data_IF_524837795029
#
_entry.id   IF_524837795029
#
_cell.length_a   1.000
_cell.length_b   1.000
_cell.length_c   1.000
_cell.angle_alpha   90.00
_cell.angle_beta   90.00
_cell.angle_gamma   90.00
#
_symmetry.space_group_name_H-M   'P 1'
#
loop_
_entity.id
_entity.type
_entity.pdbx_description
1 polymer ?
#
# COMPACT_ATOMS: atom_id res chain seq x y z
N UNK A 1 13.26 -9.86 -20.39
CA UNK A 1 12.82 -10.45 -18.65
C UNK A 1 12.78 -8.47 -18.07
N UNK A 2 11.95 -8.05 -17.40
CA UNK A 2 12.14 -7.29 -16.51
C UNK A 2 13.12 -7.24 -14.95
N UNK A 3 14.31 -6.64 -14.44
CA UNK A 3 14.72 -7.07 -13.76
C UNK A 3 14.29 -5.91 -12.11
N UNK A 4 14.13 -6.97 -11.44
CA UNK A 4 13.57 -5.83 -10.46
C UNK A 4 14.40 -5.89 -9.22
N UNK A 5 14.32 -4.62 -8.40
CA UNK A 5 14.55 -4.58 -6.83
C UNK A 5 13.16 -4.51 -5.82
N UNK A 6 13.35 -5.53 -5.12
CA UNK A 6 12.34 -5.38 -3.83
C UNK A 6 12.34 -4.73 -2.92
N UNK A 7 12.61 -3.82 -2.26
CA UNK A 7 12.82 -2.67 -1.21
C UNK A 7 11.32 -3.11 -0.05
N UNK A 8 11.64 -3.16 1.19
CA UNK A 8 10.93 -3.62 2.10
C UNK A 8 9.76 -4.69 1.99
N UNK A 9 10.90 -5.73 1.76
CA UNK A 9 9.75 -6.86 0.89
C UNK A 9 8.88 -7.72 1.90
N UNK A 10 8.92 -7.37 3.26
CA UNK A 10 8.63 -7.76 4.06
C UNK A 10 8.01 -9.94 3.74
N UNK A 11 7.24 -10.67 3.34
CA UNK A 11 7.19 -11.52 3.49
C UNK A 11 6.86 -11.78 1.97
N UNK A 12 7.61 -11.00 0.81
CA UNK A 12 7.79 -11.11 -0.47
C UNK A 12 6.47 -11.14 -1.30
N UNK A 13 5.27 -10.08 -0.83
CA UNK A 13 4.22 -10.02 -1.74
C UNK A 13 4.09 -9.29 -3.08
N UNK A 14 5.25 -8.32 -3.29
CA UNK A 14 5.30 -8.34 -4.48
C UNK A 14 6.45 -8.94 -5.43
N UNK A 15 6.89 -9.95 -4.61
CA UNK A 15 7.74 -11.07 -5.63
C UNK A 15 6.67 -11.85 -6.26
N UNK A 16 5.52 -12.35 -5.52
CA UNK A 16 4.65 -13.32 -5.37
C UNK A 16 3.75 -12.88 -6.34
N UNK A 17 3.23 -11.66 -6.20
CA UNK A 17 2.93 -10.79 -7.92
C UNK A 17 2.87 -10.86 -8.70
N UNK A 18 4.41 -10.66 -9.17
CA UNK A 18 5.23 -10.58 -10.00
C UNK A 18 5.74 -11.38 -10.54
N UNK A 19 5.91 -12.86 -9.79
CA UNK A 19 5.80 -14.21 -10.39
C UNK A 19 4.39 -14.54 -10.86
N UNK A 20 3.76 -14.67 -10.16
CA UNK A 20 1.94 -14.95 -11.16
C UNK A 20 1.88 -13.59 -12.16
N UNK A 21 2.57 -12.43 -12.59
CA UNK A 21 2.30 -11.74 -13.61
C UNK A 21 3.43 -12.39 -14.85
N UNK A 22 4.65 -12.91 -14.29
CA UNK A 22 5.42 -13.37 -15.19
C UNK A 22 6.22 -12.16 -16.01
N UNK A 23 7.36 -12.59 -16.63
CA UNK A 23 8.15 -11.87 -17.47
C UNK A 23 9.02 -10.83 -16.21
N UNK A 24 9.20 -11.08 -14.80
CA UNK A 24 9.69 -10.22 -14.29
C UNK A 24 11.04 -11.17 -13.79
N UNK A 25 12.38 -11.07 -13.39
CA UNK A 25 13.12 -11.27 -12.48
C UNK A 25 13.95 -10.84 -11.30
N UNK A 26 13.20 -11.02 -10.15
CA UNK A 26 13.99 -10.39 -8.71
C UNK A 26 15.22 -10.62 -8.43
N UNK A 27 16.25 -9.76 -9.20
CA UNK A 27 17.73 -9.61 -8.35
C UNK A 27 18.23 -9.57 -7.57
N UNK A 28 17.57 -8.46 -6.92
CA UNK A 28 18.04 -8.20 -5.08
C UNK A 28 16.60 -7.84 -4.18
N UNK A 29 17.00 -7.97 -3.30
CA UNK A 29 15.65 -7.89 -2.35
C UNK A 29 16.31 -7.02 -0.98
N UNK A 30 15.62 -6.49 -0.15
CA UNK A 30 15.89 -6.34 1.14
C UNK A 30 14.50 -6.09 2.09
N UNK A 31 14.80 -6.19 2.90
CA UNK A 31 13.99 -6.62 4.33
C UNK A 31 14.65 -6.67 6.02
N UNK A 32 14.29 -5.57 6.24
CA UNK A 32 14.36 -5.33 8.08
C UNK A 32 13.88 -4.70 8.38
N UNK A 33 13.94 -5.26 9.99
CA UNK A 33 12.77 -4.88 11.35
C UNK A 33 14.04 -4.34 12.53
N UNK A 34 13.92 -3.08 12.35
CA UNK A 34 14.28 -2.48 13.54
C UNK A 34 14.42 -2.34 14.87
N UNK A 35 13.00 -3.21 14.86
CA UNK A 35 12.64 -3.13 16.24
C UNK A 35 12.30 -4.43 17.23
N UNK A 36 13.03 -5.57 16.55
CA UNK A 36 13.35 -6.63 16.80
C UNK A 36 14.88 -7.65 16.97
N UNK A 37 15.30 -8.35 17.55
CA UNK A 37 16.00 -9.10 17.38
C UNK A 37 15.98 -10.18 16.17
N UNK A 38 15.00 -10.48 16.51
CA UNK A 38 14.58 -11.78 15.44
C UNK A 38 14.05 -10.75 14.02
N UNK A 39 14.38 -11.63 12.85
CA UNK A 39 13.84 -10.83 11.46
C UNK A 39 12.64 -11.78 10.90
N UNK A 40 11.90 -12.19 11.42
CA UNK A 40 10.92 -13.21 10.83
C UNK A 40 10.51 -12.94 9.39
N UNK A 41 10.26 -11.70 8.98
CA UNK A 41 9.42 -11.48 7.55
C UNK A 41 10.74 -12.12 6.71
N UNK A 42 12.08 -11.66 6.91
CA UNK A 42 13.56 -11.55 6.31
C UNK A 42 13.73 -13.68 6.08
N UNK A 43 12.96 -13.90 7.23
CA UNK A 43 13.23 -14.86 7.61
C UNK A 43 12.18 -16.34 6.85
N UNK A 44 11.11 -15.94 6.53
CA UNK A 44 10.11 -16.31 5.89
C UNK A 44 10.46 -16.04 4.36
N UNK A 45 10.94 -14.49 4.13
CA UNK A 45 11.23 -14.33 2.85
C UNK A 45 12.30 -15.14 2.08
N UNK A 46 13.18 -15.98 2.71
CA UNK A 46 14.56 -16.21 3.01
C UNK A 46 13.97 -17.77 2.75
N UNK A 47 13.41 -18.06 3.27
CA UNK A 47 12.79 -19.78 3.40
C UNK A 47 11.55 -19.44 1.92
N UNK A 48 11.51 -19.04 1.63
CA UNK A 48 10.71 -19.27 0.26
C UNK A 48 11.13 -19.10 -1.34
N UNK A 49 11.90 -17.85 -1.39
CA UNK A 49 12.85 -17.30 -1.99
C UNK A 49 14.50 -17.59 -2.29
N UNK A 50 14.97 -18.40 -1.25
CA UNK A 50 16.33 -18.16 -1.19
C UNK A 50 17.23 -17.21 -0.80
N UNK A 51 18.47 -17.14 -0.31
CA UNK A 51 19.27 -16.23 0.29
C UNK A 51 20.27 -15.45 -0.69
N UNK A 52 20.80 -15.65 -1.65
CA UNK A 52 21.63 -15.29 -2.67
C UNK A 52 21.51 -13.87 -2.95
N UNK A 53 20.40 -13.16 -3.10
CA UNK A 53 20.01 -12.09 -2.85
C UNK A 53 19.45 -10.98 -2.75
N UNK A 54 19.48 -11.55 -1.11
CA UNK A 54 18.42 -11.06 -0.28
C UNK A 54 19.59 -10.53 0.97
N UNK A 55 19.33 -9.05 1.05
CA UNK A 55 19.93 -8.31 2.29
C UNK A 55 18.97 -8.47 3.31
N UNK A 56 19.42 -8.63 4.55
CA UNK A 56 18.34 -8.31 6.19
C UNK A 56 19.73 -7.04 6.73
N UNK A 57 19.74 -6.26 5.75
CA UNK A 57 20.65 -5.08 6.58
C UNK A 57 19.65 -3.57 6.69
N UNK A 58 19.48 -2.52 7.43
CA UNK A 58 19.33 -1.43 7.38
C UNK A 58 19.35 -0.94 6.14
N UNK A 59 18.28 -0.55 5.17
CA UNK A 59 18.48 0.37 4.09
C UNK A 59 19.72 1.17 4.12
N UNK A 60 19.36 2.25 5.05
CA UNK A 60 20.04 3.35 4.98
C UNK A 60 22.10 3.33 5.25
N UNK A 61 22.24 2.02 6.23
CA UNK A 61 23.49 1.27 6.43
C UNK A 61 23.96 0.66 4.52
N UNK A 62 23.35 0.53 3.73
CA UNK A 62 23.40 -0.57 2.37
C UNK A 62 23.88 0.70 1.93
N UNK A 63 22.80 1.49 1.57
CA UNK A 63 23.74 3.07 0.57
C UNK A 63 24.44 3.65 1.32
N UNK A 64 24.76 3.81 1.99
CA UNK A 64 26.02 4.60 2.79
C UNK A 64 27.05 3.75 2.45
N UNK A 65 27.36 2.33 3.01
CA UNK A 65 28.59 1.70 2.79
C UNK A 65 28.33 0.55 1.82
N UNK A 66 27.41 0.01 1.02
CA UNK A 66 27.01 -0.74 0.46
C UNK A 66 26.31 -0.77 -1.09
N UNK A 67 26.65 0.92 -1.14
CA UNK A 67 25.53 0.98 -2.48
C UNK A 67 25.82 0.33 -3.97
N UNK A 68 27.09 -0.18 -3.96
CA UNK A 68 27.36 -1.32 -5.50
C UNK A 68 26.98 -2.41 -5.07
N UNK A 69 26.58 -2.83 -4.04
CA UNK A 69 25.64 -4.26 -3.90
C UNK A 69 24.51 -4.13 -4.53
N UNK A 70 23.51 -2.96 -4.22
CA UNK A 70 22.34 -2.78 -5.31
C UNK A 70 22.36 -2.78 -6.81
N UNK A 71 21.92 -4.06 -7.71
CA UNK A 71 22.60 -4.13 -8.94
C UNK A 71 21.63 -3.36 -9.55
N UNK A 72 21.98 -3.35 -11.17
CA UNK A 72 20.88 -2.45 -12.02
C UNK A 72 19.49 -3.25 -12.46
N UNK A 73 18.73 -2.43 -12.25
CA UNK A 73 17.54 -2.89 -12.30
C UNK A 73 16.41 -2.13 -13.07
N UNK A 74 15.46 -2.94 -14.02
CA UNK A 74 14.66 -2.00 -14.73
C UNK A 74 13.95 -1.46 -13.84
N UNK A 75 12.98 -2.00 -12.87
CA UNK A 75 11.97 -1.91 -12.10
C UNK A 75 12.29 -1.84 -10.43
N UNK A 76 11.62 -1.26 -10.10
CA UNK A 76 11.69 -1.09 -8.36
C UNK A 76 10.31 -0.65 -7.42
N UNK A 77 10.03 -1.89 -6.56
CA UNK A 77 9.07 -2.19 -5.76
C UNK A 77 9.44 -1.83 -4.42
N UNK A 78 7.97 -1.53 -3.62
CA UNK A 78 8.42 -1.20 -2.42
C UNK A 78 6.87 -0.99 -1.37
N UNK A 79 6.77 -1.56 -0.52
CA UNK A 79 5.65 -1.25 0.65
C UNK A 79 6.65 0.09 1.71
N UNK A 80 6.88 1.04 1.71
CA UNK A 80 7.24 1.83 2.48
C UNK A 80 6.60 2.15 3.54
N UNK A 81 6.99 2.26 5.09
CA UNK A 81 5.72 2.50 6.04
C UNK A 81 5.26 3.86 5.80
N UNK A 82 3.88 4.18 6.62
CA UNK A 82 3.38 5.56 6.73
C UNK A 82 4.19 6.05 7.72
N UNK A 83 5.03 5.99 8.93
CA UNK A 83 5.03 6.17 10.07
C UNK A 83 6.29 7.53 9.75
N UNK A 84 5.85 8.84 10.43
CA UNK A 84 6.60 9.81 10.99
C UNK A 84 7.38 10.80 9.65
N UNK A 85 6.31 11.09 8.96
CA UNK A 85 7.25 11.92 7.22
C UNK A 85 7.36 12.76 7.89
N UNK A 86 6.49 13.68 8.56
CA UNK A 86 6.22 14.92 9.25
C UNK A 86 7.18 15.54 9.90
N UNK A 87 7.99 14.71 11.14
CA UNK A 87 8.89 15.43 12.32
C UNK A 87 10.47 14.90 11.80
N UNK A 88 10.45 13.77 10.98
CA UNK A 88 12.09 13.56 11.10
C UNK A 88 12.38 14.03 9.61
N UNK A 89 11.43 15.13 8.95
CA UNK A 89 12.46 15.16 7.75
C UNK A 89 12.52 16.76 8.01
N UNK A 90 11.90 17.74 8.96
CA UNK A 90 12.67 19.14 9.55
C UNK A 90 14.01 19.06 10.02
N UNK A 91 14.07 18.21 10.57
CA UNK A 91 15.84 17.67 11.45
C UNK A 91 16.32 17.08 10.57
N UNK A 92 16.54 16.46 9.80
CA UNK A 92 16.85 15.83 9.44
C UNK A 92 17.55 16.47 7.73
N UNK A 93 16.76 17.17 6.85
CA UNK A 93 16.70 18.11 6.16
C UNK A 93 17.71 19.34 6.40
N UNK A 94 17.08 20.09 7.19
CA UNK A 94 18.06 21.12 7.89
C UNK A 94 19.48 20.68 8.45
N UNK A 95 19.74 19.42 8.52
CA UNK A 95 21.20 18.93 9.35
C UNK A 95 21.72 18.64 8.06
N UNK A 96 21.15 18.12 6.89
CA UNK A 96 21.63 17.55 5.70
C UNK A 96 22.78 18.50 5.00
N UNK A 97 21.54 19.88 4.60
CA UNK A 97 21.55 20.98 3.92
C UNK A 97 23.00 22.08 4.72
N UNK A 98 23.32 21.58 6.26
CA UNK A 98 24.55 22.09 6.81
C UNK A 98 25.22 21.40 7.08
N UNK A 99 25.67 20.44 6.47
CA UNK A 99 26.72 19.31 6.48
C UNK A 99 26.51 18.99 4.75
N UNK A 100 27.54 19.31 4.11
CA UNK A 100 27.96 19.37 2.51
C UNK A 100 28.98 18.29 2.82
N UNK A 101 28.76 16.81 3.58
CA UNK A 101 29.70 15.69 3.70
C UNK A 101 28.43 14.59 3.96
N UNK A 102 27.74 13.26 2.62
CA UNK A 102 27.32 12.52 3.14
C UNK A 102 26.00 12.37 3.63
N UNK A 103 25.47 11.62 3.93
CA UNK A 103 24.01 11.22 3.98
C UNK A 103 24.10 10.58 5.76
N UNK A 104 24.39 11.36 6.09
CA UNK A 104 24.42 11.09 7.55
C UNK A 104 23.31 11.70 8.56
N UNK A 105 22.26 10.87 8.51
CA UNK A 105 21.56 11.14 9.33
C UNK A 105 20.05 10.21 9.20
N UNK A 106 19.45 10.09 7.92
CA UNK A 106 18.26 9.34 7.99
C UNK A 106 17.58 8.40 8.29
N UNK A 107 18.18 7.69 9.59
CA UNK A 107 17.59 6.40 10.34
C UNK A 107 15.85 6.97 10.53
N UNK A 108 14.84 7.05 9.58
CA UNK A 108 13.32 7.38 9.33
C UNK A 108 12.88 7.23 8.77
N UNK A 109 12.78 7.78 7.39
CA UNK A 109 11.77 7.96 6.28
C UNK A 109 12.54 6.94 5.11
N UNK A 110 11.53 5.75 5.20
CA UNK A 110 12.33 4.93 4.14
C UNK A 110 11.86 5.30 2.77
N UNK A 111 11.19 6.08 2.18
CA UNK A 111 10.54 7.09 1.65
C UNK A 111 12.50 7.81 0.71
N UNK A 112 12.95 8.48 1.57
CA UNK A 112 14.36 9.20 1.35
C UNK A 112 15.23 7.83 0.82
N UNK A 113 15.45 6.67 1.32
CA UNK A 113 16.18 5.37 0.35
C UNK A 113 15.52 5.55 -0.29
N UNK A 114 14.64 5.32 -0.64
CA UNK A 114 14.23 4.73 -2.40
C UNK A 114 14.54 6.04 -3.21
N UNK A 115 14.17 7.28 -2.51
CA UNK A 115 14.92 8.54 -3.34
C UNK A 115 16.33 8.74 -3.33
N UNK A 116 17.37 8.48 -2.64
CA UNK A 116 19.02 8.11 -2.39
C UNK A 116 19.34 7.25 -3.61
N UNK A 117 18.44 6.00 -3.43
CA UNK A 117 19.07 4.71 -4.75
C UNK A 117 18.52 5.45 -6.15
N UNK A 118 17.53 5.79 -6.43
CA UNK A 118 17.56 6.74 -7.53
C UNK A 118 18.26 7.88 -8.34
N UNK A 119 18.73 8.70 -7.26
CA UNK A 119 19.07 9.83 -7.15
C UNK A 119 20.85 9.09 -7.38
N UNK A 120 21.46 7.52 -7.01
CA UNK A 120 22.60 7.54 -6.73
C UNK A 120 23.06 6.97 -7.91
N UNK A 121 21.66 6.17 -8.63
CA UNK A 121 21.76 5.20 -9.91
C UNK A 121 21.79 6.31 -11.11
N UNK A 122 21.34 7.47 -10.72
CA UNK A 122 21.55 8.46 -11.82
C UNK A 122 20.74 8.25 -13.39
N UNK A 123 21.56 8.26 -14.45
CA UNK A 123 20.94 7.43 -15.69
C UNK A 123 20.65 6.82 -15.32
N UNK A 124 21.38 5.62 -14.64
CA UNK A 124 20.92 4.21 -14.58
C UNK A 124 19.80 3.98 -13.58
N UNK A 125 18.77 5.19 -13.46
CA UNK A 125 17.89 4.93 -12.17
C UNK A 125 16.80 3.99 -13.31
N UNK A 126 16.07 2.92 -12.63
CA UNK A 126 14.94 2.27 -13.31
C UNK A 126 14.02 3.07 -14.05
N UNK A 127 13.40 2.24 -15.26
CA UNK A 127 12.89 3.09 -15.96
C UNK A 127 11.04 2.99 -15.18
N UNK A 128 10.97 2.24 -13.85
CA UNK A 128 9.56 1.73 -14.00
C UNK A 128 9.87 1.96 -11.96
N UNK A 129 8.96 2.22 -11.38
CA UNK A 129 8.12 2.48 -9.83
C UNK A 129 6.83 1.75 -9.32
N UNK A 130 6.63 0.72 -8.99
CA UNK A 130 5.55 0.21 -8.23
C UNK A 130 5.36 -0.03 -6.73
N UNK A 131 5.21 1.03 -6.17
CA UNK A 131 4.88 1.09 -4.86
C UNK A 131 3.51 1.34 -4.29
N UNK A 132 3.10 0.61 -3.27
CA UNK A 132 2.50 0.54 -2.44
C UNK A 132 2.78 1.49 -1.00
N UNK A 133 1.33 2.12 -0.67
CA UNK A 133 0.91 2.59 0.70
C UNK A 133 -0.37 2.45 0.97
N UNK A 134 -0.69 2.95 2.50
CA UNK A 134 -2.38 2.94 3.30
C UNK A 134 -2.21 4.83 2.47
N UNK A 135 -4.17 4.49 1.92
CA UNK A 135 -4.39 5.27 1.44
C UNK A 135 -4.36 7.16 2.34
N UNK A 136 -4.37 6.84 3.44
CA UNK A 136 -3.88 7.92 4.26
C UNK A 136 -2.79 8.84 3.75
N UNK A 137 -1.93 8.26 2.95
CA UNK A 137 -0.99 9.27 3.06
C UNK A 137 -1.05 10.28 1.51
N UNK A 138 -2.19 10.12 1.09
CA UNK A 138 -3.10 11.29 0.30
C UNK A 138 -3.38 12.59 1.19
N UNK A 139 -3.47 11.99 2.16
CA UNK A 139 -4.38 12.74 3.45
C UNK A 139 -3.06 13.23 4.35
N UNK A 140 -1.79 13.00 4.60
CA UNK A 140 -0.77 13.25 5.92
C UNK A 140 -0.24 14.61 5.00
N UNK A 141 0.19 15.22 6.60
CA UNK A 141 -0.42 15.31 7.62
C UNK A 141 -1.68 15.65 7.97
N UNK A 142 -1.92 15.97 8.83
CA UNK A 142 -3.06 15.67 9.22
C UNK A 142 -3.37 17.95 9.26
N UNK A 143 -2.44 18.84 9.48
CA UNK A 143 -2.49 19.57 9.62
C UNK A 143 -2.00 20.22 8.38
N UNK A 144 -1.29 19.57 7.13
CA UNK A 144 -1.06 20.24 6.06
C UNK A 144 -1.62 19.20 4.85
N UNK A 145 -2.63 18.82 5.14
CA UNK A 145 -3.61 17.66 4.05
C UNK A 145 -2.68 17.52 2.85
N UNK A 146 -2.14 16.46 2.51
CA UNK A 146 -1.32 15.92 1.02
C UNK A 146 0.28 16.45 0.74
N UNK A 147 0.26 17.44 2.29
CA UNK A 147 1.96 17.89 1.63
C UNK A 147 2.78 16.53 1.53
N UNK A 148 2.91 15.60 2.21
CA UNK A 148 4.10 14.82 1.99
C UNK A 148 3.84 13.89 1.03
N UNK A 149 3.11 13.77 0.41
CA UNK A 149 2.35 12.83 -1.02
C UNK A 149 2.85 14.27 -1.74
N UNK A 150 2.46 15.37 -1.89
CA UNK A 150 3.28 16.72 -2.50
C UNK A 150 5.00 16.22 -2.68
N UNK A 151 5.27 16.66 -1.97
CA UNK A 151 6.84 15.99 -1.75
C UNK A 151 7.38 15.10 -2.14
N UNK A 152 6.96 13.49 -2.45
CA UNK A 152 7.25 12.70 -2.51
C UNK A 152 6.80 12.78 -4.22
N UNK A 153 5.95 13.38 -4.80
CA UNK A 153 5.47 13.66 -6.49
C UNK A 153 6.71 14.76 -6.67
N UNK A 154 6.62 15.51 -5.86
CA UNK A 154 7.42 16.56 -6.69
C UNK A 154 8.90 16.16 -6.77
N UNK A 155 9.66 15.30 -5.87
CA UNK A 155 11.13 14.62 -5.50
C UNK A 155 11.05 13.45 -7.22
N UNK A 156 10.38 12.98 -7.09
CA UNK A 156 9.89 11.74 -8.70
C UNK A 156 10.15 12.74 -9.71
N UNK A 157 9.21 13.96 -9.50
CA UNK A 157 9.40 14.52 -10.91
C UNK A 157 10.86 15.40 -10.99
N UNK A 158 11.82 15.55 -10.34
CA UNK A 158 12.80 16.15 -10.34
C UNK A 158 13.61 15.45 -10.94
N UNK A 159 13.47 13.64 -10.66
CA UNK A 159 14.84 12.89 -10.85
C UNK A 159 14.42 12.41 -12.38
N UNK A 160 12.94 13.14 -12.52
CA UNK A 160 12.44 12.75 -14.47
C UNK A 160 11.10 11.99 -14.86
N UNK A 161 10.61 11.20 -13.50
CA UNK A 161 9.27 10.53 -13.75
C UNK A 161 8.06 11.50 -13.74
N UNK A 162 7.30 10.54 -14.68
CA UNK A 162 5.82 10.99 -14.53
C UNK A 162 5.42 9.56 -13.57
N UNK A 163 4.48 10.41 -12.58
CA UNK A 163 3.89 9.41 -11.71
C UNK A 163 2.47 9.54 -11.57
N UNK A 164 1.82 8.70 -11.77
CA UNK A 164 0.10 8.13 -11.19
C UNK A 164 0.31 7.22 -10.25
N UNK A 165 -1.02 7.63 -9.92
CA UNK A 165 -1.15 7.02 -8.91
C UNK A 165 -3.16 6.71 -8.67
N UNK A 166 -2.98 5.49 -7.99
CA UNK A 166 -4.81 5.37 -7.79
C UNK A 166 -5.19 4.34 -6.19
N UNK A 167 -6.05 4.86 -5.33
CA UNK A 167 -6.61 4.34 -4.26
C UNK A 167 -7.08 3.30 -4.78
N UNK A 168 -6.94 1.53 -4.72
CA UNK A 168 -7.53 0.65 -4.73
C UNK A 168 -7.60 -0.12 -3.60
N UNK A 169 -8.94 -0.27 -3.74
CA UNK A 169 -9.76 -1.66 -2.92
C UNK A 169 -9.89 -2.95 -3.48
N UNK A 170 -9.34 -3.43 -2.90
CA UNK A 170 -8.75 -4.93 -3.47
C UNK A 170 -10.63 -5.63 -3.75
N UNK A 171 -11.35 -5.89 -2.65
CA UNK A 171 -12.43 -6.25 -2.68
C UNK A 171 -13.66 -5.45 -4.43
N UNK A 172 -13.57 -4.44 -4.73
CA UNK A 172 -13.84 -3.71 -5.60
C UNK A 172 -13.33 -4.11 -7.07
N UNK A 173 -12.20 -5.09 -7.28
CA UNK A 173 -11.84 -5.52 -8.27
C UNK A 173 -11.80 -7.13 -8.38
N UNK A 174 -12.96 -7.89 -7.01
CA UNK A 174 -12.66 -9.23 -7.46
C UNK A 174 -12.25 -10.09 -6.35
N UNK A 175 -11.31 -9.48 -5.13
CA UNK A 175 -9.98 -10.07 -4.30
C UNK A 175 -11.14 -9.91 -3.01
N UNK A 176 -10.80 -11.18 -2.17
CA UNK A 176 -11.87 -11.84 -1.29
C UNK A 176 -11.36 -10.77 0.41
N UNK A 177 -10.62 -9.67 -0.10
CA UNK A 177 -10.74 -8.17 1.14
C UNK A 177 -10.96 -7.16 1.30
N UNK A 178 -11.36 -6.43 1.90
CA UNK A 178 -11.83 -5.12 1.50
C UNK A 178 -10.42 -4.29 2.17
N UNK A 179 -9.51 -4.29 0.54
CA UNK A 179 -8.34 -3.59 2.07
C UNK A 179 -8.02 -2.85 0.95
N UNK A 180 -8.33 -0.95 0.98
CA UNK A 180 -7.28 -0.03 0.33
C UNK A 180 -6.34 0.34 0.59
N UNK A 181 -5.64 0.75 -0.23
CA UNK A 181 -4.14 1.25 -0.48
C UNK A 181 -4.11 2.23 -1.81
N UNK A 182 -2.95 3.21 -1.41
CA UNK A 182 -2.50 3.80 -2.75
C UNK A 182 -1.58 2.93 -3.26
N UNK A 183 -1.50 3.08 -4.84
CA UNK A 183 -0.49 2.58 -5.68
C UNK A 183 0.10 3.62 -6.10
N UNK A 184 1.07 3.29 -6.40
CA UNK A 184 2.17 4.65 -7.08
C UNK A 184 3.06 3.86 -8.09
N UNK A 185 2.64 4.40 -9.50
CA UNK A 185 3.21 3.81 -10.50
C UNK A 185 4.38 4.97 -11.22
N UNK A 186 5.49 5.14 -11.50
CA UNK A 186 6.43 6.30 -11.74
C UNK A 186 6.92 5.43 -13.18
N UNK A 187 7.31 6.53 -14.33
CA UNK A 187 7.86 6.51 -15.52
C UNK A 187 8.89 7.37 -15.48
N UNK A 188 10.16 6.48 -15.85
CA UNK A 188 11.37 7.40 -15.96
C UNK A 188 11.88 7.68 -17.65
N UNK A 189 11.80 9.17 -17.77
CA UNK A 189 12.37 10.17 -19.43
C UNK A 189 13.52 8.92 -19.57
N UNK A 190 12.67 8.58 -21.12
CA UNK A 190 13.79 7.61 -21.81
C UNK A 190 13.07 6.64 -22.22
N UNK A 191 11.96 6.25 -20.88
CA UNK A 191 11.37 4.82 -20.66
C UNK A 191 10.49 4.59 -22.03
N UNK A 192 9.87 3.65 -22.71
CA UNK A 192 8.76 3.15 -23.90
C UNK A 192 7.77 3.53 -23.23
N UNK A 193 6.91 3.52 -22.23
CA UNK A 193 5.93 4.11 -21.89
C UNK A 193 5.74 5.45 -21.35
N UNK A 194 7.28 6.23 -20.74
CA UNK A 194 6.98 7.78 -20.53
C UNK A 194 7.40 7.93 -21.82
N UNK A 195 7.74 8.18 -22.74
CA UNK A 195 7.64 8.76 -24.41
C UNK A 195 6.37 8.53 -24.59
N UNK A 196 5.51 7.33 -24.61
CA UNK A 196 4.09 7.63 -25.13
C UNK A 196 3.12 8.18 -24.40
N UNK A 197 3.00 8.66 -22.97
CA UNK A 197 2.34 9.45 -22.14
C UNK A 197 2.93 10.92 -22.41
N UNK A 198 4.10 11.36 -22.94
CA UNK A 198 4.91 12.29 -22.89
C UNK A 198 4.45 12.96 -24.80
N UNK A 199 3.90 12.29 -25.61
CA UNK A 199 3.81 12.38 -26.61
C UNK A 199 1.66 12.53 -26.81
N UNK A 200 1.67 11.96 -25.84
CA UNK A 200 -0.52 12.49 -25.69
C UNK A 200 -0.91 13.32 -25.66
N UNK A 201 -1.59 13.60 -26.51
CA UNK A 201 -2.61 15.53 -26.79
C UNK A 201 -3.20 15.78 -25.28
N UNK A 202 -3.76 14.34 -24.88
CA UNK A 202 -4.17 14.45 -22.90
C UNK A 202 -3.76 13.32 -22.60
N UNK A 203 -3.18 14.08 -21.58
CA UNK A 203 -2.77 13.09 -20.58
C UNK A 203 -3.34 12.24 -20.32
N UNK A 204 -4.98 12.87 -19.42
CA UNK A 204 -5.79 12.49 -19.08
C UNK A 204 -6.40 11.13 -19.62
N UNK A 205 -6.37 11.23 -20.71
CA UNK A 205 -6.54 9.96 -21.74
C UNK A 205 -6.10 8.58 -21.26
N UNK A 206 -4.58 8.74 -20.31
CA UNK A 206 -3.39 7.59 -19.78
C UNK A 206 -4.28 7.11 -18.58
N UNK A 207 -4.79 8.33 -17.58
CA UNK A 207 -5.81 7.72 -16.20
C UNK A 207 -6.65 7.19 -16.42
N UNK A 208 -7.40 7.78 -17.68
CA UNK A 208 -8.97 7.50 -17.79
C UNK A 208 -9.01 5.98 -18.48
N UNK A 209 -8.52 5.97 -19.22
CA UNK A 209 -8.59 5.00 -20.37
C UNK A 209 -7.76 3.81 -21.05
N UNK A 210 -6.58 3.90 -21.02
CA UNK A 210 -5.58 3.52 -21.58
C UNK A 210 -4.27 3.26 -20.82
N UNK A 211 -3.95 3.76 -19.39
CA UNK A 211 -2.49 3.62 -18.81
C UNK A 211 -2.65 2.26 -18.06
N UNK A 212 -1.82 1.76 -17.43
CA UNK A 212 -0.80 1.17 -16.48
C UNK A 212 -2.25 -0.02 -15.52
N UNK A 213 -2.06 1.48 -14.79
CA UNK A 213 -3.22 0.99 -13.88
C UNK A 213 -4.71 0.81 -13.77
N UNK A 214 -5.24 1.55 -15.17
CA UNK A 214 -6.76 1.88 -15.63
C UNK A 214 -7.43 0.67 -15.95
N UNK A 215 -6.44 -0.32 -16.73
CA UNK A 215 -6.54 -1.98 -17.92
C UNK A 215 -7.25 -2.36 -16.59
N UNK A 216 -6.15 -2.84 -15.53
CA UNK A 216 -6.47 -3.99 -14.57
C UNK A 216 -7.27 -3.48 -13.59
N UNK A 217 -7.71 -2.48 -13.24
CA UNK A 217 -8.41 -1.46 -12.56
C UNK A 217 -9.25 -0.02 -12.90
N UNK A 218 -10.47 -0.68 -13.57
CA UNK A 218 -10.86 0.30 -14.60
C UNK A 218 -11.85 0.94 -13.50
N UNK A 219 -11.93 2.42 -13.49
CA UNK A 219 -12.55 3.50 -12.87
C UNK A 219 -13.39 4.15 -13.57
N UNK A 220 -14.06 5.16 -13.68
CA UNK A 220 -14.71 5.97 -13.88
C UNK A 220 -14.86 7.40 -12.93
N UNK A 221 -15.21 8.73 -13.64
CA UNK A 221 -15.18 9.75 -13.01
C UNK A 221 -16.51 9.74 -12.33
N UNK A 222 -16.43 10.00 -10.73
CA UNK A 222 -17.48 10.18 -9.97
C UNK A 222 -17.71 11.60 -9.98
N UNK A 223 -19.01 12.00 -10.90
CA UNK A 223 -20.03 12.99 -11.49
C UNK A 223 -20.85 13.92 -10.57
N UNK A 224 -20.39 12.95 -9.15
CA UNK A 224 -22.03 13.70 -8.07
C UNK A 224 -22.87 13.01 -8.31
N UNK A 225 -24.05 13.14 -7.28
CA UNK A 225 -25.60 12.90 -7.51
C UNK A 225 -25.95 13.47 -8.52
N UNK A 226 -25.83 12.85 -9.94
CA UNK A 226 -26.49 13.11 -10.91
C UNK A 226 -28.18 12.76 -11.14
N UNK A 227 -28.72 13.40 -10.19
CA UNK A 227 -30.24 12.77 -10.24
C UNK A 227 -30.93 14.48 -10.68
N UNK A 228 -30.99 14.80 -11.57
CA UNK A 228 -31.48 16.07 -12.45
C UNK A 228 -30.35 16.84 -12.36
N UNK A 229 -30.02 16.99 -14.00
CA UNK A 229 -30.40 17.62 -15.13
C UNK A 229 -29.67 17.54 -16.19
N UNK A 230 -29.78 18.10 -17.83
CA UNK A 230 -29.24 17.72 -18.73
C UNK A 230 -28.22 17.92 -19.10
N UNK A 231 -27.61 16.92 -20.11
CA UNK A 231 -26.23 16.63 -20.52
C UNK A 231 -25.54 17.83 -20.71
N UNK A 232 -24.48 18.14 -20.12
CA UNK A 232 -23.69 19.12 -20.49
C UNK A 232 -22.05 18.42 -20.36
N UNK A 233 -21.76 18.40 -21.59
CA UNK A 233 -20.42 17.17 -21.51
C UNK A 233 -18.88 18.45 -20.82
N UNK A 234 -19.08 18.76 -20.40
CA UNK A 234 -18.48 19.88 -20.06
C UNK A 234 -18.06 20.26 -18.50
N UNK A 235 -18.51 19.40 -17.54
CA UNK A 235 -18.58 19.39 -16.43
C UNK A 235 -17.73 18.18 -15.47
N UNK A 236 -16.61 17.77 -16.38
CA UNK A 236 -15.66 16.97 -15.86
C UNK A 236 -15.01 17.15 -14.61
N UNK A 237 -15.12 17.09 -13.60
CA UNK A 237 -14.53 17.48 -12.22
C UNK A 237 -12.95 17.10 -11.62
N UNK A 238 -12.37 17.05 -12.79
CA UNK A 238 -10.72 17.35 -12.99
C UNK A 238 -10.34 18.13 -12.21
N UNK A 239 -9.41 18.11 -11.10
CA UNK A 239 -8.84 19.06 -10.33
C UNK A 239 -7.59 19.02 -11.14
N UNK A 240 -6.92 20.41 -11.60
CA UNK A 240 -5.61 20.87 -12.47
C UNK A 240 -5.05 21.99 -11.31
N UNK A 241 -4.14 21.59 -11.11
CA UNK A 241 -2.73 21.87 -9.86
C UNK A 241 -1.69 22.18 -10.58
N UNK A 242 -0.60 23.09 -10.16
CA UNK A 242 0.76 23.06 -10.07
C UNK A 242 1.28 22.88 -9.01
N UNK A 243 2.23 21.82 -8.21
CA UNK A 243 3.18 21.95 -7.21
C UNK A 243 4.15 22.74 -7.70
N UNK A 244 4.25 24.29 -6.86
CA UNK A 244 5.17 25.06 -7.07
C UNK A 244 6.02 25.78 -5.80
N UNK A 245 7.23 25.90 -6.64
CA UNK A 245 8.86 25.98 -6.13
C UNK A 245 9.53 24.38 -5.56
N UNK A 246 10.54 24.69 -4.54
CA UNK A 246 11.35 23.55 -4.42
C UNK A 246 10.79 22.76 -3.25
N UNK A 247 11.44 21.76 -2.62
CA UNK A 247 11.09 20.86 -2.01
C UNK A 247 10.42 21.31 -0.34
N UNK A 248 11.50 22.32 -0.25
CA UNK A 248 11.42 23.37 1.13
C UNK A 248 10.74 24.26 1.15
N UNK A 249 10.09 24.82 -0.23
CA UNK A 249 8.40 25.70 -0.49
C UNK A 249 7.55 25.05 0.32
N UNK A 250 7.69 23.61 0.27
CA UNK A 250 5.96 22.73 0.45
C UNK A 250 6.05 22.61 1.83
N UNK A 251 6.84 22.42 2.76
CA UNK A 251 6.54 22.49 4.62
C UNK A 251 6.01 23.91 4.42
N UNK A 252 6.66 25.31 3.74
CA UNK A 252 5.86 26.40 4.32
C UNK A 252 4.77 26.73 3.79
N UNK A 253 4.29 25.87 2.52
CA UNK A 253 2.56 26.23 1.90
C UNK A 253 1.76 26.12 2.89
N UNK A 254 1.27 26.78 3.37
CA UNK A 254 -0.01 26.63 4.30
C UNK A 254 -1.47 27.43 3.32
N UNK A 255 -1.05 27.48 2.19
CA UNK A 255 -2.36 28.15 1.34
C UNK A 255 -2.96 26.88 0.86
N UNK A 256 -1.84 25.88 -0.28
CA UNK A 256 -2.23 24.66 -0.66
C UNK A 256 -2.75 23.14 0.10
N UNK A 257 -1.66 23.50 0.86
CA UNK A 257 -1.80 22.57 1.98
C UNK A 257 -2.52 22.81 3.17
N UNK A 258 -3.75 22.40 3.79
CA UNK A 258 -4.32 23.15 4.88
C UNK A 258 -5.30 21.63 5.50
N UNK A 259 -5.82 22.51 6.97
CA UNK A 259 -6.30 21.03 7.40
C UNK A 259 -7.87 20.47 6.79
N UNK A 260 -8.23 21.32 6.03
CA UNK A 260 -9.12 20.68 5.14
C UNK A 260 -8.92 20.91 4.14
N UNK A 261 -8.07 21.13 3.23
CA UNK A 261 -7.89 20.61 2.00
C UNK A 261 -7.95 19.69 1.48
N UNK A 262 -7.79 19.04 0.45
CA UNK A 262 -8.00 17.81 -0.21
C UNK A 262 -7.32 17.90 -1.50
N UNK A 263 -6.58 18.23 -1.76
CA UNK A 263 -5.51 18.68 -3.18
C UNK A 263 -6.08 17.41 -4.06
N UNK A 264 -5.07 16.26 -3.53
CA UNK A 264 -5.28 14.43 -4.04
C UNK A 264 -6.53 14.08 -3.82
N UNK A 265 -7.13 13.56 -4.52
CA UNK A 265 -7.90 12.33 -5.31
C UNK A 265 -7.82 10.94 -5.11
N UNK A 266 -8.44 10.09 -5.34
CA UNK A 266 -7.97 8.76 -5.20
C UNK A 266 -7.60 8.17 -7.02
N UNK A 267 -7.47 9.27 -7.44
CA UNK A 267 -6.65 8.87 -9.04
C UNK A 267 -6.17 10.37 -9.69
N UNK A 268 -5.24 9.85 -10.39
CA UNK A 268 -4.36 11.08 -10.12
C UNK A 268 -2.88 10.97 -10.82
N UNK A 269 -2.70 12.02 -11.92
CA UNK A 269 -1.11 11.74 -12.70
C UNK A 269 -0.06 13.20 -12.66
N UNK A 270 0.78 13.39 -12.82
CA UNK A 270 1.74 14.23 -12.39
C UNK A 270 2.87 14.52 -13.37
N UNK A 271 2.68 14.87 -14.24
CA UNK A 271 3.90 15.27 -15.09
C UNK A 271 4.67 17.49 -15.16
N UNK A 272 5.53 17.11 -14.55
CA UNK A 272 6.51 18.41 -14.86
C UNK A 272 5.83 19.41 -13.67
N UNK A 273 5.85 18.67 -12.40
CA UNK A 273 4.58 19.53 -11.36
C UNK A 273 3.46 19.45 -11.37
N UNK A 274 2.97 19.52 -12.81
CA UNK A 274 1.34 19.95 -13.05
C UNK A 274 0.40 18.60 -12.46
N UNK A 275 -0.13 18.49 -11.82
CA UNK A 275 -1.42 17.32 -10.95
C UNK A 275 -2.48 17.32 -11.81
N UNK A 276 -2.92 16.07 -12.18
CA UNK A 276 -4.35 16.24 -12.51
C UNK A 276 -4.41 15.02 -11.37
N UNK A 277 -6.06 15.25 -11.13
CA UNK A 277 -6.37 14.30 -10.62
C UNK A 277 -8.06 14.33 -10.07
N UNK A 278 -9.10 13.59 -10.04
CA UNK A 278 -10.09 13.76 -9.45
C UNK A 278 -10.70 12.31 -8.89
N UNK A 279 -11.73 12.23 -8.35
CA UNK A 279 -12.76 11.19 -7.60
C UNK A 279 -12.87 10.21 -8.35
N UNK A 280 -12.79 9.33 -8.00
CA UNK A 280 -12.87 7.77 -9.29
C UNK A 280 -14.06 6.51 -8.47
N UNK A 281 -14.64 6.38 -9.11
CA UNK A 281 -15.56 5.18 -8.52
C UNK A 281 -14.92 3.69 -9.16
N UNK A 282 -14.94 2.64 -9.19
CA UNK A 282 -14.40 1.29 -9.26
C UNK A 282 -15.72 0.96 -10.33
N UNK A 283 -15.31 0.89 -11.76
CA UNK A 283 -15.98 -0.42 -12.92
C UNK A 283 -15.93 -1.40 -13.15
N UNK A 284 -16.10 -2.26 -12.26
CA UNK A 284 -16.01 -3.66 -11.90
C UNK A 284 -16.99 -4.58 -12.22
N UNK A 285 -17.16 -5.77 -13.25
CA UNK A 285 -18.39 -6.62 -13.43
C UNK A 285 -17.96 -7.84 -13.40
N UNK A 286 -16.96 -8.47 -12.39
CA UNK A 286 -16.37 -9.98 -12.78
C UNK A 286 -16.82 -10.26 -11.71
N UNK A 287 -16.64 -11.63 -11.51
CA UNK A 287 -16.95 -12.12 -10.34
C UNK A 287 -15.83 -11.48 -8.47
N UNK A 288 -16.52 -11.74 -7.99
CA UNK A 288 -16.24 -11.68 -6.28
C UNK A 288 -16.12 -12.48 -5.46
N UNK A 289 -14.58 -12.69 -5.25
CA UNK A 289 -14.76 -13.40 -3.93
C UNK A 289 -15.05 -13.28 -2.84
N UNK A 290 -15.62 -14.48 -2.21
CA UNK A 290 -16.29 -13.55 -0.60
C UNK A 290 -15.18 -13.94 0.65
N UNK A 291 -15.27 -14.21 1.61
CA UNK A 291 -15.05 -14.49 2.61
C UNK A 291 -14.69 -15.85 3.07
N UNK A 292 -16.25 -16.61 2.59
CA UNK A 292 -16.82 -18.18 2.52
C UNK A 292 -15.73 -18.72 1.45
N UNK A 293 -15.34 -17.94 0.77
CA UNK A 293 -14.48 -18.91 -0.49
C UNK A 293 -13.27 -19.28 -0.49
N UNK A 294 -12.78 -18.50 0.54
CA UNK A 294 -11.05 -18.69 1.18
C UNK A 294 -11.25 -19.50 2.62
N UNK A 295 -12.00 -20.00 3.11
CA UNK A 295 -12.19 -21.10 4.38
C UNK A 295 -11.35 -22.04 4.18
N UNK A 296 -11.04 -23.09 4.76
CA UNK A 296 -10.38 -24.06 5.19
C UNK A 296 -11.47 -25.09 5.07
N UNK A 297 -11.33 -26.10 5.44
CA UNK A 297 -12.47 -27.19 5.33
C UNK A 297 -12.08 -27.47 7.28
N UNK A 298 -13.80 -27.64 7.44
CA UNK A 298 -13.85 -27.54 8.95
C UNK A 298 -13.28 -28.94 10.18
N UNK A 299 -12.61 -29.79 9.58
CA UNK A 299 -12.00 -31.08 9.68
C UNK A 299 -10.42 -30.78 10.15
N UNK A 300 -9.88 -29.88 9.27
CA UNK A 300 -8.65 -29.23 8.93
C UNK A 300 -8.84 -28.56 10.57
N UNK A 301 -9.58 -27.66 10.77
CA UNK A 301 -9.35 -26.61 11.84
C UNK A 301 -9.20 -26.56 13.82
N UNK A 302 -7.79 -26.31 13.90
CA UNK A 302 -7.45 -26.56 15.02
C UNK A 302 -8.28 -26.49 16.18
N UNK A 303 -8.47 -27.06 17.48
CA UNK A 303 -9.84 -26.50 18.16
C UNK A 303 -9.69 -25.30 18.78
N UNK A 304 -8.26 -24.52 19.48
CA UNK A 304 -7.82 -23.47 19.49
C UNK A 304 -8.40 -22.50 18.36
N UNK A 305 -9.03 -22.31 17.79
CA UNK A 305 -9.04 -21.41 17.01
C UNK A 305 -10.97 -21.02 17.42
N UNK A 306 -11.39 -22.07 17.78
CA UNK A 306 -13.19 -22.24 18.35
C UNK A 306 -13.09 -21.39 19.54
N UNK A 307 -13.99 -19.83 19.49
CA UNK A 307 -14.72 -19.65 20.62
C UNK A 307 -15.44 -20.54 21.37
N UNK A 308 -14.82 -20.73 22.97
CA UNK A 308 -15.91 -21.32 24.16
C UNK A 308 -16.99 -20.66 24.21
N UNK A 309 -17.74 -21.53 24.92
CA UNK A 309 -19.19 -20.41 25.66
C UNK A 309 -18.66 -19.43 26.70
N UNK A 310 -17.70 -19.56 27.41
CA UNK A 310 -17.07 -19.09 28.56
C UNK A 310 -16.70 -17.62 27.97
N UNK A 311 -15.96 -17.90 26.50
CA UNK A 311 -15.15 -16.63 26.04
C UNK A 311 -16.63 -15.76 25.34
N UNK A 312 -17.69 -16.33 24.80
CA UNK A 312 -18.54 -15.63 23.69
C UNK A 312 -18.84 -14.02 24.78
N UNK A 313 -19.74 -14.12 26.45
CA UNK A 313 -19.74 -12.91 25.85
C UNK A 313 -18.89 -11.59 26.29
N UNK A 314 -17.63 -12.36 26.05
CA UNK A 314 -16.96 -10.63 25.83
C UNK A 314 -16.43 -10.56 24.53
N UNK A 315 -16.65 -11.66 23.78
CA UNK A 315 -17.05 -11.15 22.20
C UNK A 315 -17.82 -10.84 21.50
N UNK A 316 -19.21 -10.81 22.72
CA UNK A 316 -20.09 -10.17 22.02
C UNK A 316 -20.47 -8.73 22.38
N UNK A 317 -19.18 -8.70 23.93
CA UNK A 317 -19.22 -6.98 24.61
C UNK A 317 -18.93 -6.43 23.84
N UNK A 318 -17.29 -6.77 23.55
CA UNK A 318 -16.32 -5.96 22.58
C UNK A 318 -16.36 -5.68 21.14
N UNK A 319 -17.63 -6.64 20.46
CA UNK A 319 -18.47 -5.96 19.07
C UNK A 319 -19.11 -5.06 19.20
N UNK A 320 -20.21 -5.39 20.58
CA UNK A 320 -21.27 -3.89 20.44
C UNK A 320 -21.06 -2.77 20.50
N UNK A 321 -22.01 -2.01 20.24
CA UNK A 321 -21.84 -0.54 20.56
C UNK A 321 -21.80 -0.40 22.24
N UNK A 322 -20.65 0.50 22.36
CA UNK A 322 -20.44 1.28 23.88
C UNK A 322 -21.25 2.32 23.81
N UNK A 323 -21.37 3.59 24.77
CA UNK A 323 -22.15 4.46 25.40
C UNK A 323 -22.16 4.71 26.92
N UNK A 324 -20.87 5.33 27.49
CA UNK A 324 -20.40 4.40 29.16
C UNK A 324 -19.52 5.68 29.23
N UNK A 325 -19.92 5.99 30.39
CA UNK A 325 -19.12 7.36 31.41
C UNK A 325 -17.61 5.76 31.56
N UNK A 326 -16.40 6.99 31.42
CA UNK A 326 -14.91 5.69 31.80
C UNK A 326 -14.66 7.05 32.60
N UNK A 327 -13.48 6.91 33.46
CA UNK A 327 -12.40 7.54 34.12
C UNK A 327 -11.24 7.29 33.63
N UNK A 328 -10.31 8.05 33.34
CA UNK A 328 -9.09 7.58 32.80
C UNK A 328 -8.16 7.65 34.07
N UNK A 329 -6.95 7.05 34.35
CA UNK A 329 -6.06 6.92 35.27
C UNK A 329 -5.66 7.85 35.95
N UNK A 330 -5.76 8.89 35.57
CA UNK A 330 -5.52 10.47 35.78
C UNK A 330 -6.94 10.90 36.80
N UNK A 331 -7.49 10.76 36.83
CA UNK A 331 -9.21 10.74 37.38
C UNK A 331 -10.24 11.23 36.87
N UNK A 332 -9.81 11.58 35.24
CA UNK A 332 -10.83 12.58 34.49
C UNK A 332 -12.10 11.82 34.26
N UNK A 333 -12.83 12.08 34.56
CA UNK A 333 -14.23 11.46 33.67
C UNK A 333 -14.34 11.84 32.35
N UNK A 334 -14.42 10.75 31.37
CA UNK A 334 -15.39 11.02 30.13
C UNK A 334 -16.10 9.87 29.30
N UNK A 335 -16.79 10.41 28.30
CA UNK A 335 -17.91 10.10 27.62
C UNK A 335 -17.50 9.23 26.74
N UNK A 336 -17.15 7.76 26.85
CA UNK A 336 -17.07 7.04 25.73
C UNK A 336 -17.63 6.47 24.92
N UNK A 337 -18.07 6.62 23.62
CA UNK A 337 -18.71 6.01 22.63
C UNK A 337 -18.20 5.79 21.58
N UNK A 338 -18.44 4.29 21.03
CA UNK A 338 -18.07 3.44 19.99
C UNK A 338 -19.63 2.55 19.43
N UNK A 339 -19.33 2.57 17.85
CA UNK A 339 -20.33 2.19 17.05
C UNK A 339 -20.41 0.50 17.60
N UNK A 340 -21.24 -0.37 16.74
CA UNK A 340 -20.99 -1.77 17.15
C UNK A 340 -20.09 -2.49 15.63
N UNK A 341 -19.36 -3.31 15.57
CA UNK A 341 -18.70 -3.62 14.51
C UNK A 341 -19.68 -4.92 13.90
N UNK A 342 -19.42 -5.54 12.70
CA UNK A 342 -20.15 -6.28 11.97
C UNK A 342 -19.73 -7.69 13.25
N UNK A 343 -20.53 -8.63 13.85
CA UNK A 343 -20.54 -9.87 14.43
C UNK A 343 -21.74 -10.99 14.02
N UNK A 344 -21.39 -11.81 13.39
CA UNK A 344 -20.12 -12.52 12.87
C UNK A 344 -19.56 -12.10 11.71
N UNK A 345 -18.79 -11.97 11.19
CA UNK A 345 -18.41 -11.98 10.05
C UNK A 345 -18.84 -11.84 8.43
N UNK A 346 -19.47 -11.42 7.82
CA UNK A 346 -20.55 -12.42 6.97
C UNK A 346 -19.73 -13.15 5.91
N UNK A 347 -20.17 -14.03 5.82
CA UNK A 347 -19.59 -15.44 4.58
C UNK A 347 -19.74 -15.45 3.63
N UNK A 348 -20.68 -14.18 2.55
CA UNK A 348 -21.25 -14.01 1.16
C UNK A 348 -20.69 -12.75 0.85
N UNK A 349 -19.71 -12.27 1.75
CA UNK A 349 -19.12 -10.57 0.93
C UNK A 349 -17.55 -11.09 1.33
N UNK A 350 -16.97 -10.22 0.42
CA UNK A 350 -15.48 -9.98 0.75
C UNK A 350 -15.09 -9.60 2.28
N UNK A 351 -14.04 -9.96 2.89
CA UNK A 351 -13.74 -9.80 4.36
C UNK A 351 -13.33 -8.26 4.37
N UNK A 352 -13.53 -7.68 5.72
CA UNK A 352 -12.89 -6.86 6.25
C UNK A 352 -11.62 -6.81 6.23
N UNK A 353 -10.69 -5.53 6.23
CA UNK A 353 -9.09 -5.55 5.74
C UNK A 353 -8.87 -6.38 7.38
N UNK A 354 -7.92 -7.55 7.07
CA UNK A 354 -7.11 -7.73 8.16
C UNK A 354 -6.16 -6.99 9.19
N UNK A 355 -6.04 -7.00 9.99
CA UNK A 355 -5.28 -5.97 11.09
C UNK A 355 -3.64 -6.73 11.64
N UNK A 356 -3.26 -6.31 12.14
CA UNK A 356 -1.56 -7.10 12.41
C UNK A 356 -2.36 -7.75 13.88
N UNK A 357 -3.55 -7.24 14.66
CA UNK A 357 -3.91 -8.18 15.79
C UNK A 357 -4.65 -9.04 16.01
N UNK A 358 -5.28 -9.31 14.37
CA UNK A 358 -5.77 -10.99 13.95
C UNK A 358 -5.03 -11.94 15.15
N UNK A 359 -3.71 -12.18 15.12
CA UNK A 359 -3.91 -13.39 16.07
C UNK A 359 -3.54 -13.72 17.36
N UNK A 360 -4.02 -14.44 18.17
CA UNK A 360 -3.83 -15.01 19.45
C UNK A 360 -5.43 -15.06 19.83
N UNK A 361 -5.95 -16.01 21.25
CA UNK A 361 -7.14 -16.10 21.55
C UNK A 361 -7.74 -14.85 21.97
N UNK A 362 -7.28 -14.17 22.81
CA UNK A 362 -7.89 -13.21 23.35
C UNK A 362 -9.16 -12.12 22.60
N UNK A 363 -10.25 -12.21 23.04
CA UNK A 363 -11.30 -11.54 22.37
C UNK A 363 -10.48 -9.79 22.21
N UNK A 364 -11.30 -9.80 20.54
CA UNK A 364 -10.55 -8.27 20.22
C UNK A 364 -11.95 -8.07 19.60
N UNK A 365 -11.65 -6.36 19.61
CA UNK A 365 -13.00 -5.46 18.37
C UNK A 365 -12.93 -5.81 17.17
N UNK A 366 -11.96 -6.39 16.68
CA UNK A 366 -11.42 -5.78 15.80
C UNK A 366 -10.90 -7.31 14.51
N UNK A 367 -10.62 -8.25 15.86
CA UNK A 367 -10.16 -9.55 15.20
C UNK A 367 -11.71 -10.30 14.38
N UNK A 368 -11.23 -10.85 12.99
CA UNK A 368 -12.47 -11.38 12.46
C UNK A 368 -13.04 -13.05 13.41
N UNK A 369 -14.76 -12.90 13.54
CA UNK A 369 -15.12 -14.11 13.46
C UNK A 369 -16.01 -14.31 12.65
N UNK A 370 -16.13 -15.74 12.08
CA UNK A 370 -17.67 -16.34 11.47
C UNK A 370 -18.00 -17.55 12.55
N UNK A 371 -19.18 -17.75 11.78
CA UNK A 371 -20.57 -18.70 12.28
C UNK A 371 -20.35 -19.75 11.56
N UNK A 372 -19.61 -20.87 11.84
CA UNK A 372 -19.49 -22.06 11.21
C UNK A 372 -20.69 -22.85 11.19
N UNK A 373 -21.72 -23.25 11.71
CA UNK A 373 -22.73 -23.54 12.47
C UNK A 373 -23.52 -22.94 13.41
N UNK A 374 -24.97 -23.13 13.57
CA UNK A 374 -25.85 -22.02 14.37
C UNK A 374 -24.82 -22.11 16.17
N UNK A 375 -24.83 -21.01 16.23
CA UNK A 375 -23.67 -21.74 17.52
C UNK A 375 -22.59 -21.84 17.57
N UNK A 376 -21.91 -21.74 16.80
CA UNK A 376 -20.16 -22.57 16.63
C UNK A 376 -19.63 -21.49 15.73
N UNK A 377 -18.78 -20.95 16.83
CA UNK A 377 -17.59 -19.21 16.41
C UNK A 377 -16.55 -19.96 16.53
N UNK A 378 -15.68 -19.28 15.74
CA UNK A 378 -14.11 -19.54 15.63
C UNK A 378 -13.42 -18.26 14.80
N UNK A 379 -12.39 -18.40 15.05
CA UNK A 379 -11.54 -17.15 14.51
C UNK A 379 -10.67 -17.29 13.01
N UNK A 380 -10.01 -16.72 12.24
CA UNK A 380 -9.37 -17.07 10.94
C UNK A 380 -8.43 -17.85 11.56
N UNK A 381 -7.75 -18.35 11.05
CA UNK A 381 -6.47 -19.43 10.52
C UNK A 381 -5.77 -19.28 10.07
N UNK A 382 -4.14 -19.09 10.22
CA UNK A 382 -3.20 -18.50 9.52
C UNK A 382 -3.42 -18.48 7.93
N UNK A 383 -3.88 -19.97 7.61
CA UNK A 383 -3.69 -20.39 6.50
C UNK A 383 -4.85 -19.16 5.36
N UNK A 384 -6.42 -19.17 6.17
CA UNK A 384 -7.15 -18.38 5.67
C UNK A 384 -6.73 -17.08 6.18
N UNK A 385 -6.18 -16.34 6.34
CA UNK A 385 -5.19 -14.53 6.22
C UNK A 385 -4.75 -15.05 5.07
N UNK A 386 -3.31 -15.92 4.97
CA UNK A 386 -2.63 -15.78 3.77
C UNK A 386 -3.63 -15.42 2.26
N UNK A 387 -4.80 -16.87 2.20
CA UNK A 387 -5.46 -16.79 1.15
C UNK A 387 -6.46 -15.25 0.98
N UNK A 388 -6.65 -14.46 2.19
CA UNK A 388 -7.07 -13.43 2.09
C UNK A 388 -6.30 -12.30 1.23
N UNK A 389 -5.17 -12.18 1.53
CA UNK A 389 -3.94 -11.68 1.00
C UNK A 389 -3.60 -12.06 -0.56
N UNK A 390 -4.26 -13.13 -1.11
CA UNK A 390 -4.07 -14.15 -2.19
C UNK A 390 -2.35 -14.56 -1.89
N UNK A 391 -2.12 -15.26 -1.24
CA UNK A 391 -0.83 -15.76 -0.67
C UNK A 391 -0.81 -17.36 -1.27
N UNK A 392 -0.50 -18.35 -1.45
CA UNK A 392 -0.49 -19.69 -1.52
C UNK A 392 -0.36 -20.25 0.10
N UNK A 393 -1.02 -21.18 0.08
CA UNK A 393 -1.09 -21.74 1.67
C UNK A 393 0.20 -22.18 2.27
N UNK A 394 0.04 -21.84 3.47
CA UNK A 394 1.20 -21.93 4.21
C UNK A 394 2.89 -21.34 3.86
N UNK A 395 2.31 -20.12 3.06
CA UNK A 395 3.44 -19.29 2.92
C UNK A 395 4.38 -18.59 3.78
N UNK A 396 4.09 -18.78 5.41
CA UNK A 396 4.58 -18.01 6.49
C UNK A 396 4.73 -19.21 7.49
N UNK A 397 4.38 -20.15 7.19
CA UNK A 397 5.15 -21.31 8.09
C UNK A 397 5.48 -21.72 8.72
N UNK A 398 6.93 -21.00 8.75
CA UNK A 398 8.23 -20.89 9.44
C UNK A 398 7.88 -20.19 10.64
N UNK A 399 7.05 -18.68 10.84
CA UNK A 399 6.49 -18.55 12.03
C UNK A 399 5.60 -19.23 13.13
N UNK A 400 5.84 -18.53 13.90
CA UNK A 400 4.19 -19.04 15.09
C UNK A 400 2.64 -18.14 14.23
N UNK A 401 1.74 -18.83 14.75
CA UNK A 401 0.44 -18.22 14.29
C UNK A 401 0.20 -17.09 14.20
N UNK A 402 0.62 -16.32 15.77
CA UNK A 402 0.26 -15.23 15.62
C UNK A 402 1.12 -14.35 15.13
N UNK A 403 2.82 -14.08 14.83
CA UNK A 403 3.46 -14.02 14.24
C UNK A 403 2.58 -14.02 12.50
N UNK A 404 2.29 -15.01 12.50
CA UNK A 404 2.11 -15.26 10.65
C UNK A 404 0.57 -14.36 10.68
N UNK A 405 -0.38 -14.41 11.51
CA UNK A 405 -1.58 -13.22 11.54
C UNK A 405 -0.78 -11.84 11.93
N UNK A 406 -0.35 -11.43 12.26
CA UNK A 406 0.73 -10.21 12.36
C UNK A 406 1.35 -9.75 10.65
N UNK A 407 1.93 -10.59 10.00
CA UNK A 407 2.70 -10.03 8.79
C UNK A 407 1.50 -10.16 7.68
N UNK A 408 0.41 -11.03 7.77
CA UNK A 408 -0.78 -10.99 7.02
C UNK A 408 -1.71 -9.61 7.07
N UNK A 409 -1.38 -9.35 8.31
CA UNK A 409 -1.92 -7.97 8.82
C UNK A 409 -1.05 -6.83 7.84
N UNK A 410 -0.09 -7.07 7.57
CA UNK A 410 1.17 -5.62 7.02
C UNK A 410 1.08 -6.32 5.87
N UNK A 411 1.07 -7.10 4.92
CA UNK A 411 1.05 -7.87 3.78
C UNK A 411 0.03 -7.04 2.80
N UNK A 412 0.52 -6.64 1.68
CA UNK A 412 -0.44 -6.09 0.80
C UNK A 412 -1.30 -7.28 0.18
N UNK A 413 -1.90 -7.22 -0.98
CA UNK A 413 -2.76 -8.31 -1.38
C UNK A 413 -2.22 -8.50 -2.89
N UNK A 414 -1.88 -9.77 -2.96
CA UNK A 414 -0.86 -10.27 -3.99
C UNK A 414 -0.94 -9.66 -5.61
N UNK A 415 -3.04 -10.27 -5.50
CA UNK A 415 -3.66 -10.46 -6.84
C UNK A 415 -3.59 -8.66 -7.09
N UNK A 416 -3.51 -7.54 -6.54
CA UNK A 416 -2.94 -6.43 -7.36
C UNK A 416 -2.16 -6.45 -7.54
N UNK A 417 -0.97 -6.63 -7.09
CA UNK A 417 0.40 -6.67 -7.83
C UNK A 417 0.57 -7.81 -8.56
N UNK A 418 0.00 -8.73 -9.01
CA UNK A 418 -0.42 -9.55 -10.42
C UNK A 418 -0.64 -8.86 -11.48
N UNK A 419 -1.87 -8.20 -11.00
CA UNK A 419 -2.77 -7.46 -12.21
C UNK A 419 -2.04 -5.89 -12.89
N UNK A 420 -1.25 -5.12 -11.73
CA UNK A 420 -0.52 -4.28 -12.72
C UNK A 420 0.49 -5.17 -12.75
N UNK A 421 1.53 -6.01 -12.54
CA UNK A 421 2.35 -6.22 -13.28
C UNK A 421 2.58 -7.02 -14.40
N UNK A 422 1.35 -7.68 -14.42
CA UNK A 422 0.40 -8.02 -16.05
C UNK A 422 0.73 -7.04 -17.37
N UNK A 423 -0.43 -6.02 -17.11
CA UNK A 423 -0.52 -4.52 -17.42
C UNK A 423 0.89 -3.73 -17.76
N UNK A 424 1.45 -3.50 -16.50
CA UNK A 424 3.27 -2.99 -16.81
C UNK A 424 4.08 -3.59 -17.56
N UNK A 425 3.78 -4.86 -18.03
CA UNK A 425 4.82 -6.13 -18.90
C UNK A 425 4.04 -5.72 -20.50
N UNK A 426 2.99 -5.98 -20.36
CA UNK A 426 2.16 -5.32 -21.49
C UNK A 426 2.81 -4.20 -22.50
N UNK A 427 2.35 -3.45 -21.25
CA UNK A 427 2.25 -1.83 -21.93
C UNK A 427 3.87 -1.60 -22.35
N UNK A 428 5.19 -1.90 -21.78
CA UNK A 428 6.07 -2.45 -21.65
C UNK A 428 6.96 -2.43 -23.21
N UNK A 429 6.55 -3.65 -23.49
CA UNK A 429 6.81 -4.13 -24.74
C UNK A 429 5.46 -3.32 -25.77
N UNK A 430 4.41 -3.12 -25.46
CA UNK A 430 3.69 -2.80 -26.63
C UNK A 430 4.88 -1.39 -27.58
N UNK A 431 4.72 -0.56 -26.11
CA UNK A 431 5.36 0.58 -26.39
C UNK A 431 6.65 0.48 -27.17
N UNK A 432 7.64 -0.93 -27.06
CA UNK A 432 9.06 -1.15 -27.35
C UNK A 432 8.81 -0.98 -28.58
N UNK A 433 7.94 -1.43 -29.34
CA UNK A 433 7.69 -1.88 -31.11
C UNK A 433 7.72 -0.89 -31.64
#
# INVERSE_FOLDING_TARGET
>A
MIKVIELFAGVGGFRVGLNKAKGYEIVWSNQWEPTTKSQPASDIYTARFGSDNHSNEDIAEVIEHKFDSIPDHDLLVGGFPCQDYSVAWKREYESTLKNTSGIKGTKGILWWSIHAILEGKGVDSPDYLMLENVDRLLKFPTTQRGRDFAIILSSLTDLGYIVEWRVINAADFGMPQRRKRVYIMAYKSGSPIYKHINNLPNIEDWITTNGVMQKPFPMRINNGNLLNTQLSFDNQEMERFEIKGSLENLYEDKTTFTPTNRPFKNVGIIKNKTVITYDALPEYYGDIMSLGDVLQDEEDIPPEFYITPSDMESWIYLKGAKNEGRTTKTGIDYHYSEGAVTFPDALDKPSRTIITGEGGRAPSRFKHVIEVSPGKYRRLTPIELERLNMFDDNHTQEAADTKRAFLMGNALVVGVVEKLGKSLHNEHYFYME
#
